data_IF_079021837206
#
_entry.id   IF_079021837206
#
_cell.length_a   1.000
_cell.length_b   1.000
_cell.length_c   1.000
_cell.angle_alpha   90.00
_cell.angle_beta   90.00
_cell.angle_gamma   90.00
#
_symmetry.space_group_name_H-M   'P 1'
#
loop_
_entity.id
_entity.type
_entity.pdbx_description
1 polymer ?
#
# COMPACT_ATOMS: atom_id res chain seq x y z
N UNK A 1 9.76 -33.36 -20.21
CA UNK A 1 9.23 -31.69 -20.45
C UNK A 1 8.20 -31.59 -21.57
N UNK A 2 7.08 -30.70 -21.93
CA UNK A 2 6.55 -30.74 -22.61
C UNK A 2 6.58 -29.01 -23.10
N UNK A 3 6.74 -28.97 -24.22
CA UNK A 3 7.12 -27.69 -25.14
C UNK A 3 5.50 -27.26 -25.58
N UNK A 4 5.10 -26.26 -25.71
CA UNK A 4 3.82 -25.59 -26.05
C UNK A 4 4.13 -24.62 -27.13
N UNK A 5 3.61 -24.52 -28.08
CA UNK A 5 3.32 -23.35 -29.07
C UNK A 5 1.99 -22.48 -28.92
N UNK A 6 2.66 -21.21 -28.30
CA UNK A 6 1.93 -20.57 -28.07
C UNK A 6 1.59 -18.72 -28.82
N UNK A 7 -0.09 -18.19 -28.56
CA UNK A 7 0.13 -17.45 -29.42
C UNK A 7 -0.51 -16.09 -27.73
N UNK A 8 0.31 -15.53 -27.61
CA UNK A 8 -0.49 -14.45 -27.05
C UNK A 8 -1.50 -13.28 -27.61
N UNK A 9 -2.83 -13.76 -26.80
CA UNK A 9 -3.79 -12.39 -27.49
C UNK A 9 -4.07 -12.29 -25.72
N UNK A 10 -4.53 -10.81 -25.75
CA UNK A 10 -4.73 -10.00 -24.96
C UNK A 10 -4.13 -10.28 -23.41
N UNK A 11 -3.10 -10.60 -23.25
CA UNK A 11 -2.57 -11.35 -22.05
C UNK A 11 -2.67 -12.66 -22.18
N UNK A 12 -3.27 -13.63 -22.43
CA UNK A 12 -3.82 -15.23 -22.39
C UNK A 12 -2.55 -15.48 -23.10
N UNK A 13 -2.09 -16.69 -23.34
CA UNK A 13 -1.17 -17.69 -23.59
C UNK A 13 -1.83 -18.96 -23.70
N UNK A 14 -2.36 -19.22 -25.14
CA UNK A 14 -3.13 -20.21 -25.81
C UNK A 14 -2.44 -20.94 -26.46
N UNK A 15 -2.59 -22.26 -25.88
CA UNK A 15 -1.74 -23.17 -26.98
C UNK A 15 -2.40 -23.56 -28.48
N UNK A 16 -1.45 -23.26 -29.56
CA UNK A 16 -1.90 -22.99 -30.91
C UNK A 16 -2.61 -24.35 -31.32
N UNK A 17 -2.29 -25.23 -30.70
CA UNK A 17 -2.47 -27.04 -31.51
C UNK A 17 -4.05 -27.32 -30.64
N UNK A 18 -4.06 -26.93 -29.40
CA UNK A 18 -5.89 -27.29 -28.52
C UNK A 18 -6.62 -25.90 -28.28
N UNK A 19 -6.11 -24.63 -28.31
CA UNK A 19 -6.74 -23.48 -28.39
C UNK A 19 -7.08 -23.64 -26.64
N UNK A 20 -6.79 -24.26 -25.95
CA UNK A 20 -6.31 -24.16 -24.64
C UNK A 20 -5.72 -23.20 -24.13
N UNK A 21 -6.21 -22.12 -23.06
CA UNK A 21 -5.68 -21.33 -22.25
C UNK A 21 -4.23 -22.21 -21.21
N UNK A 22 -2.95 -21.95 -21.27
CA UNK A 22 -1.94 -22.51 -20.31
C UNK A 22 -1.82 -21.30 -19.54
N UNK A 23 -1.92 -21.91 -18.04
CA UNK A 23 -1.58 -21.11 -16.89
C UNK A 23 -0.17 -21.96 -16.25
N UNK A 24 0.43 -21.14 -16.09
CA UNK A 24 2.09 -21.36 -14.95
C UNK A 24 0.99 -21.28 -14.10
N UNK A 25 1.94 -22.53 -13.41
CA UNK A 25 1.80 -22.58 -12.15
C UNK A 25 2.90 -21.50 -11.52
N UNK A 26 2.35 -20.61 -10.16
CA UNK A 26 3.32 -19.93 -9.69
C UNK A 26 4.77 -20.49 -8.94
N UNK A 27 6.00 -19.81 -8.98
CA UNK A 27 6.84 -20.44 -8.47
C UNK A 27 7.55 -20.98 -9.47
N UNK A 28 6.84 -21.57 -10.61
CA UNK A 28 7.73 -22.34 -11.89
C UNK A 28 8.25 -21.68 -12.55
N UNK A 29 9.89 -21.88 -12.64
CA UNK A 29 10.97 -21.70 -13.08
C UNK A 29 10.39 -21.90 -15.15
N UNK A 30 10.40 -21.20 -16.03
CA UNK A 30 9.99 -21.69 -17.21
C UNK A 30 11.05 -20.67 -18.08
N UNK A 31 11.77 -21.47 -19.58
CA UNK A 31 11.73 -20.81 -20.28
C UNK A 31 11.44 -20.04 -21.56
N UNK A 32 11.26 -19.20 -21.89
CA UNK A 32 10.46 -18.21 -23.05
C UNK A 32 11.86 -18.09 -24.24
N UNK A 33 11.45 -18.55 -25.59
CA UNK A 33 11.75 -18.15 -26.60
C UNK A 33 11.48 -17.63 -27.87
N UNK A 34 11.68 -16.47 -28.08
CA UNK A 34 11.33 -15.88 -29.29
C UNK A 34 12.19 -14.72 -29.74
N UNK A 35 11.81 -13.85 -31.27
CA UNK A 35 12.89 -12.70 -31.65
C UNK A 35 12.41 -11.35 -30.96
N UNK A 36 13.37 -10.79 -31.06
CA UNK A 36 13.40 -9.23 -30.28
C UNK A 36 12.13 -8.46 -30.32
N UNK A 37 11.67 -8.93 -31.13
CA UNK A 37 10.73 -7.80 -31.45
C UNK A 37 8.88 -8.02 -30.54
N UNK A 38 9.07 -9.87 -30.28
CA UNK A 38 8.09 -10.13 -30.02
C UNK A 38 8.29 -10.22 -28.43
N UNK A 39 9.10 -9.55 -27.59
CA UNK A 39 9.65 -9.30 -26.42
C UNK A 39 9.22 -7.51 -26.30
N UNK A 40 8.05 -7.61 -24.92
CA UNK A 40 8.11 -5.96 -24.87
C UNK A 40 8.50 -6.35 -23.36
N UNK A 41 9.51 -5.84 -23.23
CA UNK A 41 10.27 -5.35 -21.27
C UNK A 41 9.52 -4.13 -20.72
N UNK A 42 8.48 -3.98 -20.11
CA UNK A 42 8.00 -2.93 -19.22
C UNK A 42 7.90 -3.45 -17.57
N UNK A 43 8.88 -1.96 -17.21
CA UNK A 43 8.25 -1.90 -15.92
C UNK A 43 7.20 -0.76 -15.63
N UNK A 44 6.29 -1.56 -15.33
CA UNK A 44 4.63 -0.82 -15.28
C UNK A 44 4.89 -0.69 -13.90
N UNK A 45 5.41 -0.72 -12.96
CA UNK A 45 5.76 -0.67 -11.40
C UNK A 45 6.82 0.49 -11.43
N UNK A 46 7.55 0.96 -12.30
CA UNK A 46 8.62 1.89 -11.96
C UNK A 46 7.83 3.41 -12.62
N UNK A 47 7.11 4.15 -11.08
CA UNK A 47 6.57 5.53 -11.28
C UNK A 47 8.14 5.92 -10.75
N UNK A 48 8.97 6.89 -11.51
CA UNK A 48 10.02 7.69 -11.17
C UNK A 48 9.37 8.48 -9.69
N UNK A 49 9.03 8.71 -8.76
CA UNK A 49 9.28 8.97 -7.66
C UNK A 49 10.14 10.04 -6.84
N UNK A 50 10.47 11.09 -7.05
CA UNK A 50 11.65 11.39 -6.32
C UNK A 50 10.52 12.47 -4.63
N UNK A 51 11.25 10.93 -3.37
CA UNK A 51 10.78 11.74 -2.47
C UNK A 51 11.03 13.10 -1.58
N UNK A 52 10.30 13.94 -1.25
CA UNK A 52 10.73 14.88 -0.74
C UNK A 52 11.37 14.93 0.61
N UNK A 53 12.21 16.16 0.94
CA UNK A 53 12.71 16.27 2.37
C UNK A 53 11.87 16.81 3.00
N UNK A 54 11.38 16.54 4.78
CA UNK A 54 10.60 16.68 5.37
C UNK A 54 10.19 18.57 4.71
N UNK A 55 11.21 19.25 4.81
CA UNK A 55 10.93 20.54 4.58
C UNK A 55 10.30 20.97 3.41
N UNK A 56 10.93 20.72 2.29
CA UNK A 56 10.34 20.26 1.18
C UNK A 56 9.36 20.15 0.87
N UNK A 57 8.86 19.07 1.49
CA UNK A 57 7.41 18.32 1.78
C UNK A 57 6.29 19.23 2.26
N UNK A 58 6.78 19.48 3.38
CA UNK A 58 5.90 20.63 4.26
C UNK A 58 5.34 22.44 3.56
N UNK A 59 6.18 22.52 2.93
CA UNK A 59 5.87 23.79 2.03
C UNK A 59 5.28 23.40 1.14
N UNK A 60 5.63 22.35 0.30
CA UNK A 60 4.98 22.01 -1.09
C UNK A 60 3.09 21.60 -0.64
N UNK A 61 2.92 21.34 0.71
CA UNK A 61 1.67 20.48 1.25
C UNK A 61 1.13 22.32 1.70
N UNK A 62 1.83 23.17 1.79
CA UNK A 62 1.21 24.16 2.52
C UNK A 62 0.58 25.09 1.23
N UNK A 63 1.37 24.91 0.36
CA UNK A 63 0.81 25.71 -1.25
C UNK A 63 -0.21 25.13 -1.95
N UNK A 64 -0.13 23.79 -1.73
CA UNK A 64 -1.15 22.91 -2.27
C UNK A 64 -2.64 22.90 -1.35
N UNK A 65 -2.52 22.95 -0.42
CA UNK A 65 -3.61 23.18 0.77
C UNK A 65 -3.86 24.13 1.43
N UNK A 66 -3.75 25.72 0.13
CA UNK A 66 -3.87 26.92 1.38
C UNK A 66 -5.50 27.13 2.72
N UNK A 67 -5.09 27.18 3.70
CA UNK A 67 -6.12 27.24 4.70
C UNK A 67 -6.59 26.34 5.17
N UNK A 68 -5.63 25.12 4.82
CA UNK A 68 -5.99 24.05 5.29
C UNK A 68 -4.84 23.76 6.83
N UNK A 69 -5.33 23.10 7.96
CA UNK A 69 -4.30 22.69 9.10
C UNK A 69 -3.78 21.57 8.35
N UNK A 70 -2.47 21.34 8.46
CA UNK A 70 -1.38 20.54 8.66
C UNK A 70 -0.92 20.07 9.49
N UNK A 71 -0.81 18.57 10.04
CA UNK A 71 -0.49 17.93 11.03
C UNK A 71 0.55 16.34 10.43
N UNK A 72 1.57 16.40 10.24
CA UNK A 72 2.55 15.61 10.57
C UNK A 72 2.17 14.24 11.54
N UNK A 73 2.31 13.08 11.10
CA UNK A 73 1.65 11.80 11.84
C UNK A 73 2.48 10.93 11.94
N UNK A 74 3.97 10.69 10.27
CA UNK A 74 4.65 9.98 10.69
C UNK A 74 6.01 10.30 10.19
N UNK A 75 7.11 10.16 10.15
CA UNK A 75 8.10 10.29 9.73
C UNK A 75 8.81 9.78 8.03
N UNK A 76 9.38 10.46 7.59
CA UNK A 76 10.08 9.73 6.66
C UNK A 76 11.03 8.00 7.47
N UNK A 77 10.69 7.14 6.53
CA UNK A 77 11.49 5.39 6.95
C UNK A 77 10.33 4.78 8.01
N UNK A 78 9.32 5.57 8.49
CA UNK A 78 8.30 4.72 9.12
C UNK A 78 7.83 3.43 8.52
N UNK A 79 7.87 2.16 9.02
CA UNK A 79 7.38 1.19 8.76
C UNK A 79 5.93 1.11 9.63
N UNK A 80 4.67 0.70 8.67
CA UNK A 80 3.51 0.40 9.08
C UNK A 80 3.56 -1.13 8.19
N UNK A 81 2.28 -1.87 8.91
CA UNK A 81 2.07 -3.26 8.32
C UNK A 81 0.54 -3.16 8.34
N UNK A 82 0.09 -3.49 7.25
CA UNK A 82 -1.23 -3.90 7.13
C UNK A 82 -1.46 -5.45 6.66
N UNK A 83 -2.89 -5.74 6.56
CA UNK A 83 -3.24 -7.16 6.24
C UNK A 83 -4.36 -7.31 5.73
N UNK A 84 -3.83 -8.59 4.34
CA UNK A 84 -4.49 -8.48 3.10
C UNK A 84 -5.55 -9.63 3.50
N UNK A 85 -6.83 -9.70 3.44
CA UNK A 85 -7.50 -11.10 3.58
C UNK A 85 -8.48 -11.36 1.88
N UNK A 86 -7.58 -12.45 1.76
CA UNK A 86 -8.79 -12.76 0.69
C UNK A 86 -9.81 -13.42 0.81
N UNK A 87 -10.95 -12.62 0.13
CA UNK A 87 -12.58 -14.05 0.00
C UNK A 87 -12.62 -15.40 -0.57
N UNK A 88 -11.59 -15.07 -1.67
CA UNK A 88 -11.84 -16.27 -2.54
C UNK A 88 -10.69 -17.51 -2.10
N UNK A 89 -10.62 -18.83 -1.82
CA UNK A 89 -9.95 -19.90 -1.66
C UNK A 89 -9.98 -20.03 -3.25
N UNK A 90 -8.82 -20.11 -3.40
CA UNK A 90 -8.17 -20.86 -5.32
C UNK A 90 -7.33 -22.07 -4.97
N UNK A 91 -7.57 -22.73 -5.56
CA UNK A 91 -7.60 -24.57 -5.42
C UNK A 91 -5.51 -24.38 -5.40
N UNK A 92 -5.23 -23.49 -5.24
CA UNK A 92 -3.32 -22.88 -5.53
C UNK A 92 -3.10 -21.99 -4.21
N UNK A 93 -4.07 -21.08 -3.74
CA UNK A 93 -3.79 -20.78 -2.69
C UNK A 93 -3.94 -21.43 -1.16
N UNK A 94 -3.17 -21.68 -0.28
CA UNK A 94 -3.05 -22.27 1.20
C UNK A 94 -3.95 -21.74 1.81
N UNK A 95 -3.09 -20.50 1.63
CA UNK A 95 -3.16 -19.27 2.46
C UNK A 95 -4.23 -17.82 2.29
N UNK A 96 -5.10 -18.08 2.81
CA UNK A 96 -6.35 -16.63 2.42
C UNK A 96 -5.78 -15.25 3.40
N UNK A 97 -4.90 -15.31 3.81
CA UNK A 97 -3.91 -14.06 4.99
C UNK A 97 -2.62 -13.95 4.40
N UNK A 98 -2.12 -12.60 4.22
CA UNK A 98 -1.05 -12.37 4.31
C UNK A 98 -0.96 -10.57 4.95
N UNK A 99 0.23 -10.78 5.56
CA UNK A 99 0.56 -9.53 6.29
C UNK A 99 1.90 -8.55 5.68
N UNK A 100 1.72 -7.43 5.54
CA UNK A 100 2.50 -6.94 4.30
C UNK A 100 3.13 -5.59 5.07
N UNK A 101 4.30 -5.16 4.71
CA UNK A 101 5.20 -4.30 5.24
C UNK A 101 4.77 -2.93 4.70
N UNK A 102 4.64 -1.47 4.91
CA UNK A 102 4.71 -0.68 4.30
C UNK A 102 5.82 0.54 4.22
N UNK A 103 6.50 1.13 4.10
CA UNK A 103 7.62 1.61 3.82
C UNK A 103 7.08 3.20 3.12
N UNK A 104 7.67 4.48 4.36
CA UNK A 104 7.56 5.79 4.01
C UNK A 104 8.56 6.09 3.40
N UNK A 105 8.50 6.73 2.29
CA UNK A 105 9.85 7.74 1.56
C UNK A 105 9.56 8.98 2.02
N UNK A 106 8.37 9.55 1.88
CA UNK A 106 8.62 10.72 2.73
C UNK A 106 7.52 11.08 3.89
N UNK A 107 7.46 12.19 4.94
CA UNK A 107 6.62 12.50 5.57
C UNK A 107 5.48 12.37 5.33
N UNK A 108 4.36 11.68 6.20
CA UNK A 108 3.03 11.67 5.92
C UNK A 108 2.19 12.55 6.60
N UNK A 109 1.47 13.15 6.37
CA UNK A 109 0.51 14.33 6.98
C UNK A 109 -0.78 14.30 6.50
N UNK A 110 -1.54 14.79 7.93
CA UNK A 110 -3.24 14.96 7.38
C UNK A 110 -3.51 16.12 7.38
N UNK A 111 -4.72 16.51 6.86
CA UNK A 111 -5.16 17.75 6.67
C UNK A 111 -6.61 18.35 7.14
N UNK A 112 -6.96 19.30 7.66
CA UNK A 112 -8.55 19.44 8.10
C UNK A 112 -8.83 21.13 7.45
N UNK A 113 -9.80 21.32 7.23
CA UNK A 113 -10.55 22.43 6.97
C UNK A 113 -10.97 23.04 8.35
N UNK A 114 -11.71 22.34 9.30
CA UNK A 114 -12.41 23.07 10.20
C UNK A 114 -11.91 21.86 11.76
N UNK A 115 -11.00 21.55 11.38
CA UNK A 115 -10.16 20.79 12.86
C UNK A 115 -10.94 19.37 12.54
N UNK A 116 -11.97 19.19 12.60
CA UNK A 116 -13.05 17.83 12.68
C UNK A 116 -12.58 17.23 11.91
N UNK A 117 -13.03 17.89 10.84
CA UNK A 117 -12.58 16.43 9.43
C UNK A 117 -11.61 15.86 9.18
N UNK A 118 -10.49 15.49 9.39
CA UNK A 118 -8.87 14.95 8.81
C UNK A 118 -8.85 14.12 7.76
N UNK A 119 -7.97 14.02 7.19
CA UNK A 119 -8.34 13.39 5.93
C UNK A 119 -6.35 13.43 5.96
N UNK A 120 -5.76 11.94 5.18
CA UNK A 120 -4.99 11.86 4.73
C UNK A 120 -4.00 12.75 3.51
N UNK A 121 -2.86 13.14 3.59
CA UNK A 121 -2.17 14.10 2.31
C UNK A 121 -1.28 12.61 1.70
N UNK A 122 -1.25 13.10 0.18
CA UNK A 122 -0.03 12.35 -0.36
C UNK A 122 1.29 12.12 0.37
N UNK A 123 1.61 10.97 0.10
CA UNK A 123 2.66 10.41 0.80
C UNK A 123 3.30 9.61 -0.56
N UNK A 124 4.71 9.04 -0.72
CA UNK A 124 5.45 8.28 -1.14
C UNK A 124 5.84 7.37 -0.11
N UNK A 125 5.91 5.75 -0.73
CA UNK A 125 5.49 4.50 -0.10
C UNK A 125 5.76 3.51 -0.74
N UNK A 126 6.32 2.51 -0.16
CA UNK A 126 6.32 1.17 -0.99
C UNK A 126 6.08 -0.09 -0.37
N UNK A 127 6.12 -1.05 -0.63
CA UNK A 127 5.94 -2.51 -0.08
C UNK A 127 7.06 -2.78 -0.43
N UNK A 128 8.03 -4.18 0.32
CA UNK A 128 8.81 -4.70 0.42
C UNK A 128 8.92 -5.79 0.68
N UNK A 129 8.14 -6.60 1.34
CA UNK A 129 7.99 -7.86 1.93
C UNK A 129 6.67 -8.29 2.26
N UNK A 130 6.44 -9.48 2.17
CA UNK A 130 5.26 -10.22 2.80
C UNK A 130 5.70 -11.08 4.30
N UNK A 131 5.54 -10.34 5.60
CA UNK A 131 6.00 -10.57 6.65
C UNK A 131 5.37 -11.85 6.63
N UNK A 132 3.98 -12.12 6.69
CA UNK A 132 3.28 -13.22 6.65
C UNK A 132 2.38 -13.81 5.60
N UNK A 133 1.90 -14.84 5.62
CA UNK A 133 1.26 -14.94 3.72
C UNK A 133 2.28 -16.17 3.10
N UNK A 134 2.57 -16.95 2.98
CA UNK A 134 3.41 -17.62 1.75
C UNK A 134 3.50 -17.39 0.33
N UNK A 135 4.00 -15.50 0.24
CA UNK A 135 4.07 -15.22 -0.77
C UNK A 135 5.47 -14.27 -1.42
N UNK A 136 6.24 -14.80 -2.03
CA UNK A 136 7.63 -14.33 -2.17
C UNK A 136 7.12 -12.76 -2.86
N UNK A 137 7.85 -11.46 -2.00
CA UNK A 137 8.22 -10.28 -2.95
C UNK A 137 8.78 -10.03 -3.81
N UNK A 138 9.07 -10.38 -5.06
CA UNK A 138 10.38 -10.54 -6.08
C UNK A 138 10.33 -8.76 -6.12
N UNK A 139 9.51 -7.61 -6.51
CA UNK A 139 9.79 -6.70 -6.68
C UNK A 139 8.92 -5.58 -5.85
N UNK A 140 9.72 -4.58 -5.40
CA UNK A 140 9.04 -3.73 -4.68
C UNK A 140 7.54 -2.85 -5.27
N UNK A 141 6.54 -2.86 -4.67
CA UNK A 141 5.50 -2.10 -5.22
C UNK A 141 5.17 -0.76 -4.33
N UNK A 142 5.61 0.07 -5.38
CA UNK A 142 5.68 2.21 -5.29
C UNK A 142 4.43 2.48 -5.03
N UNK A 143 4.32 3.71 -4.46
CA UNK A 143 2.41 4.10 -4.71
C UNK A 143 2.73 5.65 -4.13
N UNK A 144 2.31 6.56 -4.52
CA UNK A 144 2.22 7.69 -4.06
C UNK A 144 0.79 8.32 -2.83
N UNK A 145 0.38 6.85 -1.88
CA UNK A 145 -0.57 7.13 -1.11
C UNK A 145 -0.88 5.53 -0.52
N UNK A 146 -0.71 5.65 0.67
CA UNK A 146 -0.93 4.05 1.33
C UNK A 146 -2.39 3.19 0.49
N UNK A 147 -3.21 4.04 0.12
CA UNK A 147 -4.42 3.82 -0.47
C UNK A 147 -3.88 2.45 -1.82
N UNK A 148 -3.28 3.65 -2.21
CA UNK A 148 -2.61 3.27 -3.76
C UNK A 148 -1.84 2.18 -3.82
N UNK A 149 -1.15 2.47 -2.55
CA UNK A 149 -0.17 0.95 -2.33
C UNK A 149 -0.56 -0.09 -1.96
N UNK A 150 -1.92 -0.36 -1.14
CA UNK A 150 -2.57 -1.56 -0.73
C UNK A 150 -3.50 -2.08 -2.27
N UNK A 151 -3.83 -0.84 -2.38
CA UNK A 151 -4.87 -1.39 -4.29
C UNK A 151 -3.74 -2.19 -5.48
N UNK A 152 -2.51 -1.50 -5.55
CA UNK A 152 -1.66 -1.94 -6.54
C UNK A 152 -0.87 -3.20 -5.89
N UNK A 153 -0.66 -3.66 -4.63
CA UNK A 153 -0.42 -4.74 -4.17
C UNK A 153 -1.24 -5.90 -4.61
N UNK A 154 -3.11 -5.77 -4.43
CA UNK A 154 -4.01 -6.50 -4.89
C UNK A 154 -3.43 -6.57 -6.56
N UNK A 155 -3.70 -5.90 -7.27
CA UNK A 155 -3.61 -5.70 -8.42
C UNK A 155 -2.26 -7.10 -9.35
N UNK A 156 -1.48 -6.63 -8.55
CA UNK A 156 0.30 -7.14 -9.04
C UNK A 156 0.11 -8.58 -8.36
N UNK A 157 0.15 -8.85 -6.92
CA UNK A 157 -0.02 -10.39 -6.58
C UNK A 157 -1.08 -10.59 -6.89
N UNK A 158 -2.47 -10.11 -6.79
CA UNK A 158 -3.59 -11.40 -7.06
C UNK A 158 -4.44 -10.56 -8.10
N UNK A 159 -3.94 -10.79 -9.06
CA UNK A 159 -4.83 -10.21 -10.28
C UNK A 159 -6.73 -10.73 -10.80
N UNK A 160 -6.20 -11.61 -10.20
CA UNK A 160 -7.82 -12.14 -9.82
C UNK A 160 -8.97 -12.19 -9.01
N UNK A 161 -8.42 -11.46 -8.06
CA UNK A 161 -9.25 -10.63 -6.83
C UNK A 161 -9.44 -9.27 -7.30
N UNK A 162 -10.58 -9.00 -7.04
CA UNK A 162 -11.14 -7.37 -7.36
C UNK A 162 -10.41 -6.41 -5.95
N UNK A 163 -9.77 -5.28 -6.28
CA UNK A 163 -9.44 -4.42 -5.65
C UNK A 163 -10.42 -3.69 -4.80
N UNK A 164 -10.36 -4.11 -3.50
CA UNK A 164 -11.39 -3.68 -2.41
C UNK A 164 -10.89 -2.05 -2.10
N UNK A 165 -11.98 -1.59 -1.78
CA UNK A 165 -11.43 0.18 -1.05
C UNK A 165 -11.32 -0.05 0.34
N UNK A 166 -10.05 0.75 -0.29
CA UNK A 166 -8.50 0.60 1.21
C UNK A 166 -9.34 2.03 1.96
N UNK A 167 -9.39 1.87 3.31
CA UNK A 167 -9.10 2.92 4.14
C UNK A 167 -7.67 3.20 4.51
N UNK A 168 -6.69 3.53 4.41
CA UNK A 168 -5.48 3.31 5.22
C UNK A 168 -5.47 4.00 6.74
N UNK A 169 -6.51 4.46 7.04
CA UNK A 169 -7.04 5.10 8.24
C UNK A 169 -6.83 3.90 9.70
N UNK A 170 -7.79 2.60 9.04
CA UNK A 170 -8.20 1.46 9.81
C UNK A 170 -7.25 0.50 9.32
N UNK A 171 -6.77 0.41 8.12
CA UNK A 171 -5.93 -0.48 7.75
C UNK A 171 -4.13 -0.94 7.66
N UNK A 172 -3.64 0.49 7.91
CA UNK A 172 -2.38 0.60 8.61
C UNK A 172 -1.82 1.03 9.91
N UNK A 173 -0.87 0.30 10.26
CA UNK A 173 -0.90 -0.05 11.61
C UNK A 173 0.94 0.01 11.70
N UNK A 174 1.30 0.85 12.91
CA UNK A 174 2.74 1.31 13.44
C UNK A 174 3.30 0.03 13.78
N UNK A 175 4.67 -0.13 12.58
CA UNK A 175 5.42 -1.89 13.29
C UNK A 175 6.28 -1.12 14.47
N UNK A 176 5.51 -1.88 15.26
CA UNK A 176 6.60 -1.59 16.54
C UNK A 176 7.97 -2.61 16.54
N UNK A 177 7.79 -3.65 15.92
CA UNK A 177 9.13 -4.56 15.58
C UNK A 177 9.16 -5.25 13.85
N UNK A 178 10.23 -5.65 13.82
CA UNK A 178 10.14 -6.39 12.55
C UNK A 178 9.27 -7.99 11.86
N UNK A 179 8.57 -8.32 13.17
CA UNK A 179 8.57 -9.66 13.14
C UNK A 179 7.24 -10.04 13.57
N UNK A 180 6.37 -9.25 12.97
CA UNK A 180 4.71 -9.30 13.24
C UNK A 180 4.38 -10.33 12.40
N UNK A 181 3.12 -11.23 13.06
CA UNK A 181 2.50 -12.43 11.77
C UNK A 181 0.95 -11.58 11.85
N UNK A 182 0.38 -11.94 11.25
CA UNK A 182 -1.05 -11.44 10.68
C UNK A 182 -1.62 -11.18 11.69
N UNK A 183 -1.79 -12.14 12.86
CA UNK A 183 -2.79 -12.17 14.31
C UNK A 183 -2.70 -11.31 15.10
N UNK A 184 -0.96 -10.41 15.08
CA UNK A 184 -0.92 -9.59 15.96
C UNK A 184 -1.53 -8.13 15.56
N UNK A 185 -1.84 -8.05 14.40
CA UNK A 185 -2.22 -6.73 13.88
C UNK A 185 -3.31 -6.71 14.20
N UNK A 186 -4.10 -6.30 15.61
CA UNK A 186 -5.35 -6.29 15.39
C UNK A 186 -5.44 -4.45 15.93
N UNK A 187 -6.63 -4.35 15.91
CA UNK A 187 -7.18 -2.73 16.82
C UNK A 187 -7.34 -2.98 18.46
N UNK A 188 -6.18 -2.35 18.71
CA UNK A 188 -5.96 -2.25 20.54
C UNK A 188 -4.47 -3.05 20.64
N UNK A 189 -3.98 -3.50 19.79
CA UNK A 189 -2.46 -4.51 19.92
C UNK A 189 -1.58 -3.36 19.38
N UNK A 190 -1.79 -2.77 18.19
CA UNK A 190 -1.02 -1.99 17.76
C UNK A 190 -1.71 -0.61 17.44
N UNK A 191 -0.72 0.54 17.30
CA UNK A 191 -1.39 1.90 16.97
C UNK A 191 -1.76 2.09 15.58
N UNK A 192 -3.07 2.30 15.14
CA UNK A 192 -2.98 2.66 13.60
C UNK A 192 -3.16 3.93 13.77
N UNK A 193 -3.00 4.46 12.21
CA UNK A 193 -3.44 6.14 11.94
C UNK A 193 -4.37 6.14 12.12
N UNK A 194 -5.93 5.83 12.42
CA UNK A 194 -7.13 6.00 13.28
C UNK A 194 -6.96 6.61 14.70
N UNK A 195 -5.70 5.71 15.48
CA UNK A 195 -5.74 6.32 16.75
C UNK A 195 -5.11 6.98 16.70
N UNK A 196 -4.03 7.79 16.06
CA UNK A 196 -2.99 8.83 16.14
C UNK A 196 -4.33 9.98 15.82
N UNK A 197 -4.96 9.72 14.32
CA UNK A 197 -5.84 11.05 14.50
C UNK A 197 -6.86 11.31 15.16
N UNK A 198 -7.25 10.50 16.44
CA UNK A 198 -8.35 10.40 17.51
C UNK A 198 -7.75 11.00 18.53
N UNK A 199 -6.35 10.82 18.75
CA UNK A 199 -5.65 11.54 19.75
C UNK A 199 -5.24 12.78 19.50
N UNK A 200 -4.86 12.77 18.15
CA UNK A 200 -4.95 14.29 17.59
C UNK A 200 -5.91 15.07 17.75
N UNK A 201 -7.05 14.91 17.50
CA UNK A 201 -8.52 15.45 17.49
C UNK A 201 -8.52 15.91 19.23
N UNK A 202 -8.35 14.41 20.38
CA UNK A 202 -8.94 15.44 21.29
C UNK A 202 -7.66 16.40 21.93
N UNK A 203 -6.33 15.99 21.63
CA UNK A 203 -5.67 17.40 22.09
C UNK A 203 -6.19 18.73 21.63
N UNK A 204 -6.01 18.52 19.87
CA UNK A 204 -6.97 20.13 19.83
C UNK A 204 -8.01 20.50 20.38
N UNK A 205 -9.25 20.01 20.57
CA UNK A 205 -10.05 20.04 21.27
C UNK A 205 -10.19 20.77 22.22
N UNK A 206 -9.01 20.00 23.24
CA UNK A 206 -8.52 20.42 24.69
C UNK A 206 -7.81 21.80 24.91
N UNK A 207 -6.83 22.29 23.48
CA UNK A 207 -6.47 23.28 23.55
C UNK A 207 -7.20 24.37 23.04
N UNK A 208 -8.21 24.41 21.90
CA UNK A 208 -9.14 24.97 21.96
C UNK A 208 -9.75 25.63 22.82
N UNK A 209 -10.51 24.32 23.91
CA UNK A 209 -11.10 24.88 25.25
C UNK A 209 -10.41 25.56 25.85
N UNK A 210 -8.98 25.60 26.53
CA UNK A 210 -8.01 25.86 27.09
C UNK A 210 -8.03 27.55 26.57
N UNK A 211 -8.06 27.83 25.45
CA UNK A 211 -7.99 29.38 24.68
C UNK A 211 -9.27 29.72 24.97
N UNK A 212 -10.17 29.16 24.47
CA UNK A 212 -11.84 30.11 24.88
C UNK A 212 -12.02 30.45 26.37
N UNK A 213 -11.67 29.79 27.03
CA UNK A 213 -11.63 29.86 28.93
C UNK A 213 -10.44 31.32 29.26
N UNK A 214 -9.28 30.98 28.53
CA UNK A 214 -8.31 32.52 28.44
C UNK A 214 -8.82 33.79 28.07
N UNK A 215 -9.68 33.72 27.04
CA UNK A 215 -10.50 35.07 26.57
C UNK A 215 -11.89 35.26 27.28
N UNK A 216 -12.32 34.70 28.11
CA UNK A 216 -13.31 35.00 29.07
C UNK A 216 -12.60 35.92 30.22
N UNK A 217 -12.03 35.74 30.77
CA UNK A 217 -11.08 36.43 31.80
C UNK A 217 -10.29 37.59 31.66
#
# INVERSE_FOLDING_TARGET
MKIFKVKNTKGHMIDIETGKQIILKRGGIFQISGDDHQFEEKDELHQDYEPLDSEKKLDFLKEKHENYRLRKIADAEQVFVYRLGLSKKTSEEQANKFLFNAILLDDLYMRSLDGKKWTLCDCYCETTKCLDGELEISESVKANSLNKLYSDVISYYFPRQRSTACNAFNTFYFAINPNHIYDDVKPGRLKSLDDVRKEFIKKEAKENFKRALKQMK
#
